data_IF_554403018736
#
_entry.id   IF_554403018736
#
_cell.length_a   1.000
_cell.length_b   1.000
_cell.length_c   1.000
_cell.angle_alpha   90.00
_cell.angle_beta   90.00
_cell.angle_gamma   90.00
#
_symmetry.space_group_name_H-M   'P 1'
#
loop_
_entity.id
_entity.type
_entity.pdbx_description
1 polymer ?
#
# COMPACT_ATOMS: atom_id res chain seq x y z
N UNK A 1 8.92 -31.97 -6.13
CA UNK A 1 8.26 -30.75 -5.45
C UNK A 1 8.61 -29.78 -6.34
N UNK A 2 7.56 -29.20 -6.23
CA UNK A 2 7.62 -27.82 -6.82
C UNK A 2 7.81 -26.72 -5.39
N UNK A 3 9.03 -26.26 -5.66
CA UNK A 3 8.99 -24.71 -4.77
C UNK A 3 8.30 -23.83 -4.71
N UNK A 4 6.71 -23.84 -3.53
CA UNK A 4 6.06 -22.78 -4.53
C UNK A 4 7.00 -21.35 -3.15
N UNK A 5 7.01 -20.82 -4.37
CA UNK A 5 7.74 -19.38 -4.10
C UNK A 5 7.18 -18.72 -3.23
N UNK A 6 7.76 -17.88 -2.26
CA UNK A 6 6.93 -17.30 -1.75
C UNK A 6 5.81 -16.01 -2.00
N UNK A 7 4.72 -16.02 -1.37
CA UNK A 7 3.16 -15.41 -1.49
C UNK A 7 3.57 -13.93 -1.03
N UNK A 8 2.86 -13.02 -1.67
CA UNK A 8 3.12 -11.75 -1.14
C UNK A 8 1.50 -10.98 -1.25
N UNK A 9 0.97 -9.60 -0.85
CA UNK A 9 -0.02 -8.84 -1.07
C UNK A 9 0.49 -7.36 -0.71
N UNK A 10 -0.19 -7.02 -2.22
CA UNK A 10 0.37 -5.71 -1.84
C UNK A 10 -1.04 -4.85 -1.59
N UNK A 11 -1.27 -4.24 -0.49
CA UNK A 11 -2.28 -3.16 -0.23
C UNK A 11 -1.86 -1.50 -1.15
N UNK A 12 -2.47 -1.08 -2.21
CA UNK A 12 -2.98 0.05 -2.53
C UNK A 12 -3.89 1.14 -2.17
N UNK A 13 -3.48 1.65 -0.50
CA UNK A 13 -4.79 2.64 -0.22
C UNK A 13 -4.88 4.06 -0.31
N UNK A 14 -6.24 4.48 -0.45
CA UNK A 14 -6.29 5.52 -1.14
C UNK A 14 -6.06 6.03 -2.45
N UNK A 15 -6.59 6.77 -3.12
CA UNK A 15 -6.64 7.37 -4.81
C UNK A 15 -5.35 7.05 -5.47
N UNK A 16 -3.85 7.37 -5.06
CA UNK A 16 -2.77 7.50 -5.91
C UNK A 16 -2.08 5.50 -5.11
N UNK A 17 -2.92 5.34 -4.08
CA UNK A 17 -2.50 4.16 -3.80
C UNK A 17 -2.61 2.72 -4.66
N UNK A 18 -4.03 2.93 -4.93
CA UNK A 18 -5.42 1.95 -6.08
C UNK A 18 -4.45 2.36 -7.66
N UNK A 19 -4.03 3.47 -7.60
CA UNK A 19 -3.80 4.55 -8.98
C UNK A 19 -2.15 2.62 -9.54
N UNK A 20 -1.62 2.96 -7.99
CA UNK A 20 -0.05 2.44 -7.99
C UNK A 20 -0.23 0.68 -8.14
N UNK A 21 -1.17 -0.05 -7.40
CA UNK A 21 -1.94 -1.40 -7.42
C UNK A 21 -1.89 -1.54 -8.69
N UNK A 22 -3.28 -0.96 -9.48
CA UNK A 22 -3.51 -1.06 -10.45
C UNK A 22 -2.10 -1.42 -12.10
N UNK A 23 -1.35 -0.24 -12.01
CA UNK A 23 -0.04 -0.30 -12.30
C UNK A 23 0.53 -1.56 -12.26
N UNK A 24 0.77 -2.16 -11.14
CA UNK A 24 1.27 -3.38 -10.55
C UNK A 24 0.26 -5.09 -10.94
N UNK A 25 -0.43 -4.45 -12.12
CA UNK A 25 -1.42 -5.62 -12.02
C UNK A 25 -0.80 -6.40 -13.08
N UNK A 26 -0.06 -5.48 -13.78
CA UNK A 26 0.70 -6.08 -15.24
C UNK A 26 2.21 -6.76 -15.11
N UNK A 27 2.67 -6.62 -13.92
CA UNK A 27 3.87 -6.16 -13.82
C UNK A 27 4.47 -7.37 -12.90
N UNK A 28 3.78 -7.52 -11.80
CA UNK A 28 3.91 -8.94 -10.50
C UNK A 28 3.83 -10.05 -10.89
N UNK A 29 4.18 -11.04 -10.06
CA UNK A 29 3.73 -12.53 -10.29
C UNK A 29 2.75 -12.67 -10.03
N UNK A 30 1.97 -14.11 -10.22
CA UNK A 30 0.56 -14.64 -10.72
C UNK A 30 0.68 -14.36 -8.93
N UNK A 31 1.80 -14.98 -8.16
CA UNK A 31 1.88 -15.09 -6.76
C UNK A 31 1.82 -13.87 -5.75
N UNK A 32 1.07 -12.95 -6.62
CA UNK A 32 1.15 -11.70 -5.61
C UNK A 32 -0.37 -11.18 -5.60
N UNK A 33 -1.06 -11.38 -4.30
CA UNK A 33 -1.91 -10.27 -4.16
C UNK A 33 -2.34 -9.11 -4.69
N UNK A 34 -3.24 -8.67 -5.36
CA UNK A 34 -3.38 -6.99 -5.46
C UNK A 34 -4.98 -6.57 -4.63
N UNK A 35 -4.51 -5.77 -3.56
CA UNK A 35 -5.98 -5.20 -3.34
C UNK A 35 -5.57 -3.81 -3.36
N UNK A 36 -6.87 -3.57 -4.01
CA UNK A 36 -7.16 -1.14 -3.63
C UNK A 36 -8.23 -0.99 -2.89
N UNK A 37 -8.07 -0.39 -1.61
CA UNK A 37 -8.67 0.03 -0.66
C UNK A 37 -9.12 1.85 -0.48
N UNK A 38 -10.45 2.11 -0.88
CA UNK A 38 -10.79 3.73 -0.66
C UNK A 38 -12.13 3.70 -0.27
N UNK A 39 -12.35 4.67 -0.01
CA UNK A 39 -13.73 5.45 1.16
C UNK A 39 -14.55 5.65 -0.46
N UNK A 40 -13.51 6.69 -1.55
CA UNK A 40 -14.16 6.95 -2.44
C UNK A 40 -14.71 5.80 -3.42
N UNK A 41 -15.89 5.46 -3.94
CA UNK A 41 -16.00 3.92 -5.19
C UNK A 41 -15.30 4.08 -6.69
N UNK A 42 -15.44 5.83 -6.85
CA UNK A 42 -15.17 6.34 -8.41
C UNK A 42 -13.29 5.73 -8.08
N UNK A 43 -12.46 6.02 -7.55
CA UNK A 43 -11.47 5.57 -7.32
C UNK A 43 -11.02 3.95 -7.71
N UNK A 44 -11.96 3.39 -6.89
CA UNK A 44 -11.91 2.05 -7.34
C UNK A 44 -12.58 1.45 -8.94
N UNK A 45 -13.48 1.99 -9.02
CA UNK A 45 -14.02 1.81 -10.32
C UNK A 45 -13.02 1.58 -11.79
N UNK A 46 -12.92 1.07 -12.88
CA UNK A 46 -12.33 0.77 -13.59
C UNK A 46 -10.75 -0.05 -13.65
N UNK A 47 -10.44 -0.28 -12.32
CA UNK A 47 -9.10 -1.13 -12.00
C UNK A 47 -9.20 -2.08 -12.97
N UNK A 48 -8.09 -2.63 -13.02
CA UNK A 48 -7.67 -4.24 -13.84
C UNK A 48 -8.73 -5.38 -13.05
N UNK A 49 -9.02 -6.43 -13.65
CA UNK A 49 -10.11 -7.43 -12.95
C UNK A 49 -8.92 -8.32 -12.07
N UNK A 50 -7.90 -8.07 -12.00
CA UNK A 50 -6.90 -8.98 -11.08
C UNK A 50 -6.71 -8.47 -9.46
N UNK A 51 -7.16 -6.76 -9.96
CA UNK A 51 -7.06 -6.28 -8.69
C UNK A 51 -8.49 -6.21 -7.81
N UNK A 52 -8.56 -6.81 -6.54
CA UNK A 52 -9.59 -7.09 -5.62
C UNK A 52 -9.61 -5.61 -4.95
N UNK A 53 -11.06 -5.39 -5.16
CA UNK A 53 -11.69 -3.89 -4.80
C UNK A 53 -12.26 -3.99 -3.25
N UNK A 54 -11.78 -2.99 -2.79
CA UNK A 54 -12.46 -2.49 -1.08
C UNK A 54 -13.04 -1.92 -0.54
N UNK A 55 -14.31 -1.49 -0.65
CA UNK A 55 -14.74 0.25 -0.79
C UNK A 55 -15.27 0.30 0.94
N UNK A 56 -14.84 1.10 1.44
CA UNK A 56 -14.50 1.26 2.66
C UNK A 56 -15.90 2.20 3.04
N UNK A 57 -16.67 2.13 3.92
CA UNK A 57 -17.89 3.17 4.03
C UNK A 57 -17.43 4.59 3.90
N UNK A 58 -17.71 5.62 3.70
CA UNK A 58 -17.60 7.15 3.90
C UNK A 58 -18.10 7.98 5.05
N UNK A 59 -18.57 6.97 5.73
CA UNK A 59 -18.40 7.15 7.22
C UNK A 59 -16.62 7.04 8.06
N UNK A 60 -15.95 6.60 7.59
CA UNK A 60 -14.44 6.43 8.11
C UNK A 60 -14.37 7.43 7.40
N UNK A 61 -14.01 7.90 6.17
CA UNK A 61 -13.54 9.03 5.69
C UNK A 61 -13.47 10.75 6.41
N UNK A 62 -14.53 10.25 7.64
CA UNK A 62 -14.75 11.32 8.01
C UNK A 62 -14.58 11.35 9.52
N UNK A 63 -13.91 10.34 10.31
CA UNK A 63 -13.85 9.83 11.21
C UNK A 63 -12.19 8.88 11.22
N UNK A 64 -11.16 9.52 11.80
CA UNK A 64 -9.86 8.51 11.69
C UNK A 64 -10.08 8.18 13.06
N UNK A 65 -10.90 6.56 13.05
CA UNK A 65 -11.62 6.23 13.95
C UNK A 65 -10.46 5.45 14.46
N UNK A 66 -10.83 4.54 16.03
CA UNK A 66 -9.73 3.40 16.25
C UNK A 66 -10.07 2.06 15.85
N UNK A 67 -9.09 1.19 16.24
CA UNK A 67 -9.43 0.20 14.87
C UNK A 67 -10.19 -0.97 15.27
N UNK A 68 -11.22 -0.83 16.53
CA UNK A 68 -12.11 -1.34 16.41
C UNK A 68 -13.50 -0.70 15.69
N UNK A 69 -13.46 0.45 15.67
CA UNK A 69 -14.43 1.35 14.45
C UNK A 69 -14.27 1.10 12.62
N UNK A 70 -12.77 0.81 12.78
CA UNK A 70 -12.49 0.36 11.32
C UNK A 70 -12.86 -0.40 10.84
N UNK A 71 -12.63 -1.79 12.27
CA UNK A 71 -12.86 -3.21 12.03
C UNK A 71 -14.29 -3.40 11.91
N UNK A 72 -15.28 -2.30 13.04
CA UNK A 72 -16.64 -2.89 12.41
C UNK A 72 -17.23 -2.26 11.02
N UNK A 73 -16.45 -1.29 10.65
CA UNK A 73 -17.02 -0.97 9.21
C UNK A 73 -16.71 -1.47 8.12
N UNK A 74 -15.76 -2.27 8.47
CA UNK A 74 -14.85 -3.41 7.21
C UNK A 74 -15.79 -4.70 7.61
N UNK A 75 -16.44 -4.65 8.39
CA UNK A 75 -17.16 -6.06 9.03
C UNK A 75 -17.60 -7.30 7.93
N UNK A 76 -18.33 -6.78 6.45
CA UNK A 76 -18.50 -7.39 5.72
C UNK A 76 -17.09 -7.99 4.67
N UNK A 77 -16.46 -7.15 4.68
CA UNK A 77 -14.68 -7.21 4.16
C UNK A 77 -13.65 -7.89 5.10
N UNK A 78 -13.88 -7.58 6.16
CA UNK A 78 -12.13 -8.27 7.43
C UNK A 78 -12.34 -9.49 7.11
N UNK A 79 -12.91 -10.54 6.94
CA UNK A 79 -12.67 -12.15 6.89
C UNK A 79 -12.16 -11.89 5.75
N UNK A 80 -12.34 -11.54 4.40
CA UNK A 80 -11.33 -11.60 3.06
C UNK A 80 -9.93 -10.94 3.38
N UNK A 81 -9.78 -9.87 3.95
CA UNK A 81 -8.69 -9.32 4.18
C UNK A 81 -7.53 -9.94 5.10
N UNK A 82 -8.17 -10.49 6.01
CA UNK A 82 -7.65 -11.68 7.31
C UNK A 82 -7.27 -12.68 6.39
N UNK A 83 -8.30 -13.65 5.35
CA UNK A 83 -7.30 -14.60 4.86
C UNK A 83 -6.26 -14.24 3.55
N UNK A 84 -6.22 -12.77 3.30
CA UNK A 84 -5.59 -12.55 2.27
C UNK A 84 -4.04 -12.51 3.17
N UNK A 85 -4.22 -12.02 4.61
CA UNK A 85 -3.13 -11.65 5.19
C UNK A 85 -2.42 -13.15 6.17
N UNK A 86 -3.13 -14.00 5.97
CA UNK A 86 -3.08 -15.36 6.26
C UNK A 86 -2.14 -16.40 5.18
N UNK A 87 -2.76 -15.99 3.46
CA UNK A 87 -1.90 -16.72 2.77
C UNK A 87 -0.96 -16.41 2.34
N UNK A 88 0.05 -15.37 2.71
CA UNK A 88 1.26 -14.70 2.57
C UNK A 88 2.24 -14.92 3.49
N UNK A 89 3.66 -14.47 3.03
CA UNK A 89 4.85 -14.18 3.60
C UNK A 89 5.10 -12.94 3.32
N UNK A 90 4.84 -11.93 3.04
CA UNK A 90 5.06 -10.73 2.47
C UNK A 90 3.62 -9.69 2.62
N UNK A 91 3.70 -8.82 3.11
CA UNK A 91 3.11 -7.36 2.64
C UNK A 91 3.60 -6.57 2.62
N UNK A 92 2.69 -5.49 1.60
CA UNK A 92 3.21 -4.32 1.06
C UNK A 92 2.25 -3.10 1.32
N UNK A 93 2.41 -2.08 1.77
CA UNK A 93 1.03 -1.07 1.99
C UNK A 93 1.82 0.30 1.43
N UNK A 94 1.26 0.59 0.65
CA UNK A 94 1.25 1.80 0.10
C UNK A 94 -0.09 2.35 0.16
N UNK A 95 0.40 4.11 0.75
CA UNK A 95 -0.90 4.38 1.00
C UNK A 95 -0.48 5.54 0.59
N UNK A 96 -1.18 6.62 0.31
CA UNK A 96 -1.18 8.12 0.10
C UNK A 96 -1.64 8.80 1.06
N UNK A 97 -0.95 9.83 1.57
CA UNK A 97 -1.15 10.65 3.17
C UNK A 97 -1.76 12.04 3.07
N UNK A 98 -2.21 12.17 1.62
CA UNK A 98 -3.04 13.57 1.40
C UNK A 98 -4.61 13.45 2.08
N UNK A 99 -4.86 12.39 2.21
CA UNK A 99 -6.19 11.81 3.01
C UNK A 99 -6.19 11.34 3.69
N UNK A 100 -7.64 11.45 4.50
CA UNK A 100 -7.96 10.34 5.78
C UNK A 100 -7.60 9.26 5.82
N UNK A 101 -8.35 8.86 4.46
CA UNK A 101 -8.45 7.33 4.01
C UNK A 101 -7.04 6.47 4.55
N UNK A 102 -6.16 7.06 3.19
CA UNK A 102 -4.73 6.44 3.16
C UNK A 102 -3.94 6.45 4.89
N UNK A 103 -3.86 7.95 5.77
CA UNK A 103 -3.84 7.55 7.24
C UNK A 103 -4.01 6.54 7.54
N UNK A 104 -5.39 6.22 7.91
CA UNK A 104 -6.39 5.56 8.81
C UNK A 104 -6.01 3.65 8.23
N UNK A 105 -6.33 3.72 7.29
CA UNK A 105 -6.08 2.27 6.74
C UNK A 105 -4.87 1.70 6.86
N UNK A 106 -3.84 2.41 6.34
CA UNK A 106 -2.37 1.79 6.77
C UNK A 106 -2.25 1.39 7.69
N UNK A 107 -2.00 2.07 8.88
CA UNK A 107 -2.11 2.10 9.88
C UNK A 107 -3.00 0.72 10.78
N UNK A 108 -4.28 0.73 10.39
CA UNK A 108 -5.02 -0.49 9.88
C UNK A 108 -4.42 -1.85 9.96
N UNK A 109 -4.27 -1.95 8.40
CA UNK A 109 -3.08 -2.76 8.04
C UNK A 109 -2.16 -3.56 8.59
N UNK A 110 -1.22 -2.17 8.42
CA UNK A 110 -0.19 -2.68 9.39
C UNK A 110 0.07 -3.32 11.16
N UNK A 111 -0.87 -2.74 11.73
CA UNK A 111 -1.51 -3.60 13.02
C UNK A 111 -1.82 -4.87 12.83
N UNK A 112 -2.65 -5.43 11.63
CA UNK A 112 -2.98 -6.64 11.28
C UNK A 112 -2.28 -7.27 11.19
N UNK A 113 -0.71 -6.72 10.51
CA UNK A 113 0.36 -7.25 10.18
C UNK A 113 1.25 -7.35 11.20
N UNK A 114 1.22 -7.14 12.23
CA UNK A 114 2.26 -6.94 13.58
C UNK A 114 1.42 -8.12 14.08
N UNK A 115 -0.03 -7.77 14.46
CA UNK A 115 -0.55 -8.71 15.26
C UNK A 115 -0.78 -10.63 14.94
N UNK A 116 0.18 -10.42 13.13
CA UNK A 116 0.21 -11.86 12.85
C UNK A 116 1.79 -12.13 12.90
N UNK A 117 2.55 -11.40 13.58
CA UNK A 117 4.28 -11.23 12.99
C UNK A 117 4.37 -11.29 11.93
N UNK A 118 3.97 -10.58 10.72
CA UNK A 118 3.90 -10.59 9.27
C UNK A 118 4.62 -9.64 8.67
N UNK A 119 5.99 -10.15 7.94
CA UNK A 119 7.02 -9.36 7.16
C UNK A 119 6.35 -8.24 6.58
N UNK A 120 6.38 -7.23 6.94
CA UNK A 120 5.54 -6.07 5.97
C UNK A 120 6.54 -4.90 5.64
N UNK A 121 6.35 -4.07 4.56
CA UNK A 121 7.17 -2.95 3.98
C UNK A 121 5.95 -1.62 3.80
N UNK A 122 6.13 -0.58 4.45
CA UNK A 122 5.02 0.53 4.82
C UNK A 122 5.96 1.32 3.22
N UNK A 123 5.04 1.63 2.04
CA UNK A 123 5.34 2.89 1.34
C UNK A 123 4.58 4.45 1.54
N UNK A 124 5.08 4.94 2.20
CA UNK A 124 3.56 6.22 2.71
C UNK A 124 4.44 7.29 1.22
N UNK A 125 3.40 7.70 0.55
CA UNK A 125 3.46 8.59 -0.33
C UNK A 125 2.88 10.03 0.31
N UNK A 126 4.09 10.65 0.54
CA UNK A 126 3.79 12.49 0.89
C UNK A 126 2.94 13.13 0.02
N UNK A 127 1.51 14.31 0.67
CA UNK A 127 1.15 14.95 -0.12
C UNK A 127 1.57 15.77 -0.48
N UNK A 128 1.42 16.94 -1.68
CA UNK A 128 1.62 17.97 -2.17
C UNK A 128 1.90 19.11 -1.32
N UNK A 129 3.15 20.29 -1.03
CA UNK A 129 3.30 20.96 0.03
C UNK A 129 2.21 22.27 -0.12
N UNK A 130 1.43 22.27 -0.74
CA UNK A 130 -0.28 22.45 -1.18
C UNK A 130 -0.86 22.73 0.07
N UNK A 131 -1.00 21.63 0.26
CA UNK A 131 -2.41 21.39 1.70
C UNK A 131 -1.47 21.68 2.98
N UNK A 132 -2.47 22.33 3.59
CA UNK A 132 -1.68 23.31 4.96
C UNK A 132 -2.05 22.13 6.00
N UNK A 133 -0.97 21.85 6.94
CA UNK A 133 -0.89 20.58 7.54
C UNK A 133 -0.89 19.14 7.12
N UNK A 134 -0.80 19.37 5.68
CA UNK A 134 -0.99 18.04 5.69
C UNK A 134 0.33 16.88 6.15
N UNK A 135 2.00 17.99 5.72
CA UNK A 135 3.17 17.35 5.84
C UNK A 135 3.11 16.80 7.47
N UNK A 136 2.31 17.78 8.42
CA UNK A 136 2.53 17.31 9.52
C UNK A 136 1.70 15.77 9.98
N UNK A 137 0.86 15.70 9.39
CA UNK A 137 -0.23 14.68 9.17
C UNK A 137 0.14 13.74 9.19
N UNK A 138 0.75 13.52 7.60
CA UNK A 138 1.77 12.72 7.18
C UNK A 138 2.52 11.73 8.00
N UNK A 139 3.62 13.00 8.43
CA UNK A 139 4.66 12.48 9.33
C UNK A 139 4.01 12.03 10.63
N UNK A 140 3.30 11.86 11.33
CA UNK A 140 2.46 11.42 12.80
C UNK A 140 1.96 10.23 12.24
N UNK A 141 1.53 9.94 11.26
CA UNK A 141 1.24 9.09 10.60
C UNK A 141 2.05 7.82 10.16
N UNK A 142 3.27 8.59 9.70
CA UNK A 142 4.23 7.67 9.43
C UNK A 142 5.23 6.59 11.03
N UNK A 143 5.34 7.91 11.88
CA UNK A 143 5.96 7.98 12.62
C UNK A 143 5.42 6.89 13.44
N UNK A 144 3.76 6.50 13.71
CA UNK A 144 3.02 5.41 13.90
C UNK A 144 2.97 3.99 13.20
N UNK A 145 3.24 4.00 12.19
CA UNK A 145 3.27 2.79 11.17
C UNK A 145 4.39 2.33 11.16
N UNK A 146 5.45 3.21 10.94
CA UNK A 146 6.75 2.30 11.02
C UNK A 146 7.37 1.21 12.45
N UNK A 147 6.78 2.01 13.27
CA UNK A 147 6.74 0.94 14.55
C UNK A 147 6.39 -0.18 14.43
N UNK A 148 5.34 -0.62 13.54
CA UNK A 148 4.84 -2.04 13.11
C UNK A 148 4.96 -2.85 11.98
N UNK A 149 6.10 -2.17 11.38
CA UNK A 149 6.25 -2.85 10.12
C UNK A 149 7.67 -2.81 10.44
N UNK A 150 7.92 -4.25 9.39
CA UNK A 150 9.78 -4.05 8.92
C UNK A 150 10.53 -3.57 8.18
N UNK A 151 9.83 -2.29 7.34
CA UNK A 151 10.35 -1.82 6.98
C UNK A 151 9.61 -0.38 6.55
N UNK A 152 10.20 0.38 5.93
CA UNK A 152 9.86 1.82 5.63
C UNK A 152 10.23 2.52 4.81
N UNK A 153 9.39 3.05 3.18
CA UNK A 153 10.25 3.30 2.24
C UNK A 153 9.44 4.79 1.83
N UNK A 154 9.48 5.60 2.45
CA UNK A 154 8.93 7.08 1.97
C UNK A 154 8.96 7.98 0.53
N UNK A 155 7.81 8.50 -0.10
CA UNK A 155 7.88 8.56 -1.32
C UNK A 155 7.57 9.87 -1.19
N UNK A 156 8.38 11.20 -1.45
CA UNK A 156 8.34 12.42 -1.66
C UNK A 156 7.99 12.80 -3.15
N UNK A 157 6.57 13.05 -2.87
CA UNK A 157 5.49 14.16 -4.56
C UNK A 157 6.22 15.16 -4.66
N UNK A 158 7.05 16.06 -4.19
CA UNK A 158 7.59 17.21 -3.90
C UNK A 158 8.93 17.18 -4.75
N UNK A 159 9.07 16.68 -5.92
CA UNK A 159 10.11 16.29 -6.50
C UNK A 159 10.40 17.94 -6.72
N UNK A 160 11.29 18.79 -6.54
CA UNK A 160 12.10 19.87 -6.65
C UNK A 160 12.30 19.79 -8.17
N UNK A 161 11.34 21.01 -8.96
CA UNK A 161 11.44 20.77 -10.20
C UNK A 161 13.31 21.59 -10.45
N UNK A 162 13.94 20.78 -10.75
CA UNK A 162 15.11 21.47 -11.54
C UNK A 162 14.86 21.83 -12.92
N UNK A 163 14.37 22.85 -13.65
CA UNK A 163 14.55 23.13 -15.00
C UNK A 163 13.35 22.85 -15.57
N UNK A 164 11.82 23.34 -15.37
CA UNK A 164 11.21 23.34 -16.41
C UNK A 164 9.69 22.76 -15.87
N UNK A 165 8.45 23.52 -16.61
CA UNK A 165 7.41 23.42 -15.86
C UNK A 165 6.36 22.18 -16.42
N UNK A 166 7.21 20.77 -15.84
CA UNK A 166 6.29 19.52 -16.02
C UNK A 166 5.10 19.77 -15.53
N UNK A 167 3.41 19.42 -16.20
CA UNK A 167 2.39 19.38 -15.62
C UNK A 167 2.39 18.44 -14.73
N UNK A 168 1.68 18.58 -13.65
CA UNK A 168 1.08 18.20 -12.47
C UNK A 168 1.25 16.17 -12.54
N UNK A 169 0.48 16.08 -13.78
CA UNK A 169 -0.28 14.57 -14.16
C UNK A 169 1.10 14.08 -14.83
N UNK A 170 1.91 14.64 -15.59
CA UNK A 170 3.18 13.86 -15.85
C UNK A 170 4.38 13.70 -14.56
N UNK A 171 4.40 14.51 -13.96
CA UNK A 171 5.33 14.53 -12.47
C UNK A 171 4.64 13.02 -12.20
N UNK A 172 3.02 13.14 -11.63
CA UNK A 172 2.76 11.70 -10.97
C UNK A 172 2.78 10.66 -11.33
N UNK A 173 2.59 10.11 -13.08
CA UNK A 173 3.19 9.59 -13.64
C UNK A 173 4.64 8.63 -13.93
N UNK A 174 5.13 9.82 -13.49
CA UNK A 174 6.91 9.34 -13.36
C UNK A 174 7.51 9.08 -12.09
N UNK A 175 6.80 9.39 -10.90
CA UNK A 175 6.50 9.10 -9.62
C UNK A 175 6.02 7.54 -9.26
N UNK A 176 4.62 7.44 -10.16
CA UNK A 176 4.11 6.08 -9.75
C UNK A 176 4.84 5.04 -11.00
N UNK A 177 5.43 5.19 -11.73
CA UNK A 177 6.45 4.19 -12.34
C UNK A 177 7.56 3.95 -11.52
N UNK A 178 8.14 5.31 -11.07
CA UNK A 178 8.94 4.64 -10.70
C UNK A 178 8.49 3.63 -8.75
N UNK A 179 7.77 4.04 -8.67
CA UNK A 179 6.86 2.96 -7.64
C UNK A 179 7.03 1.68 -7.99
N UNK A 180 6.37 1.51 -8.83
CA UNK A 180 6.07 0.44 -9.58
C UNK A 180 7.10 -0.21 -9.95
N UNK A 181 8.24 -0.33 -10.18
CA UNK A 181 9.36 -0.45 -10.81
C UNK A 181 10.10 -0.92 -9.14
N UNK A 182 10.28 -0.60 -8.72
CA UNK A 182 10.71 -0.71 -7.42
C UNK A 182 10.07 -1.77 -6.43
N UNK A 183 9.01 -1.84 -6.44
CA UNK A 183 7.96 -2.86 -5.87
C UNK A 183 8.38 -4.19 -6.94
N UNK A 184 8.02 -3.81 -7.81
CA UNK A 184 8.30 -5.30 -9.19
C UNK A 184 9.75 -5.93 -8.63
N UNK A 185 10.59 -4.84 -8.38
CA UNK A 185 11.98 -5.73 -7.79
C UNK A 185 11.94 -6.48 -6.73
N UNK A 186 11.57 -5.69 -5.90
CA UNK A 186 11.41 -6.20 -4.32
C UNK A 186 11.04 -7.43 -4.21
N UNK A 187 9.41 -7.41 -5.04
CA UNK A 187 8.93 -8.61 -5.07
C UNK A 187 9.56 -10.02 -5.61
N UNK A 188 10.02 -9.37 -6.70
CA UNK A 188 11.39 -10.50 -7.72
C UNK A 188 12.15 -11.18 -6.75
N UNK A 189 12.81 -10.07 -5.90
CA UNK A 189 14.31 -10.89 -5.33
C UNK A 189 13.59 -11.19 -4.21
N UNK A 190 12.36 -11.04 -3.55
CA UNK A 190 11.60 -12.60 -2.50
C UNK A 190 11.20 -13.24 -2.98
N UNK A 191 10.95 -13.46 -3.97
CA UNK A 191 10.45 -14.57 -4.90
C UNK A 191 11.39 -15.60 -5.30
N UNK A 192 12.45 -15.04 -5.45
CA UNK A 192 13.73 -15.56 -6.32
C UNK A 192 14.50 -15.95 -5.26
N UNK A 193 14.67 -14.96 -3.91
CA UNK A 193 15.32 -16.09 -2.71
C UNK A 193 14.57 -16.94 -1.67
N UNK A 194 13.57 -17.73 -2.51
CA UNK A 194 12.43 -18.95 -1.85
C UNK A 194 13.34 -20.24 -2.90
N UNK A 195 14.54 -19.56 -3.73
CA UNK A 195 14.53 -20.68 -4.68
C UNK A 195 16.32 -21.00 -4.49
N UNK A 196 17.04 -19.83 -3.28
CA UNK A 196 18.45 -19.95 -3.16
C UNK A 196 18.54 -20.11 -1.43
N UNK A 197 18.17 -21.48 -1.24
CA UNK A 197 19.07 -21.16 0.45
C UNK A 197 20.45 -21.31 0.31
N UNK A 198 21.18 -19.97 0.69
CA UNK A 198 22.32 -19.91 1.05
C UNK A 198 22.18 -20.25 2.10
N UNK A 199 22.97 -21.13 2.32
CA UNK A 199 23.45 -22.18 3.20
C UNK A 199 24.59 -21.56 3.78
N UNK A 200 24.62 -20.37 4.49
CA UNK A 200 25.69 -19.90 5.02
C UNK A 200 26.03 -20.28 6.43
N UNK A 201 27.24 -21.58 6.39
CA UNK A 201 28.00 -22.24 7.14
C UNK A 201 29.09 -21.16 7.89
#
# INVERSE_FOLDING_TARGET
>A
MEIEGKKAAVFGIGGAGCKIVNLLARSVPDNTELIALDTDKEELEGLEERVRTVAVGESLANKCSSFEEIKKALSNEIGGLEGSLEAVDMVMIIASLGGKTGACLSDFIAEMCSERNLFSIYVPIYPLNKVSGGIEKAEKTINRVKEKVGGTLIVDNNLKREGGNLPMMRVFNIVNKLIERLIVSLLSSVSEMGMTNLDVD
#
